data_IF_308714607854
#
_entry.id   IF_308714607854
#
_cell.length_a   1.000
_cell.length_b   1.000
_cell.length_c   1.000
_cell.angle_alpha   90.00
_cell.angle_beta   90.00
_cell.angle_gamma   90.00
#
_symmetry.space_group_name_H-M   'P 1'
#
loop_
_entity.id
_entity.type
_entity.pdbx_description
1 polymer ?
#
# COMPACT_ATOMS: atom_id res chain seq x y z
N UNK A 1 -20.38 -5.64 24.00
CA UNK A 1 -19.17 -5.07 23.20
C UNK A 1 -19.13 -6.04 22.02
N UNK A 2 -19.10 -5.75 20.50
CA UNK A 2 -18.39 -6.41 19.32
C UNK A 2 -16.69 -6.98 19.69
N UNK A 3 -16.53 -8.37 19.25
CA UNK A 3 -15.48 -8.60 18.96
C UNK A 3 -14.92 -8.33 17.66
N UNK A 4 -13.69 -7.79 17.66
CA UNK A 4 -12.95 -7.48 16.48
C UNK A 4 -12.39 -8.43 15.73
N UNK A 5 -12.93 -8.72 14.22
CA UNK A 5 -12.82 -10.04 13.78
C UNK A 5 -11.63 -9.79 12.52
N UNK A 6 -10.47 -10.23 12.86
CA UNK A 6 -9.41 -10.47 11.38
C UNK A 6 -9.83 -11.23 10.82
N UNK A 7 -8.80 -11.07 9.54
CA UNK A 7 -8.84 -11.76 8.37
C UNK A 7 -7.43 -11.59 7.81
N UNK A 8 -6.69 -13.09 7.30
CA UNK A 8 -5.52 -12.96 6.50
C UNK A 8 -5.22 -12.73 5.36
N UNK A 9 -4.53 -11.57 5.29
CA UNK A 9 -4.46 -10.99 3.99
C UNK A 9 -4.05 -11.40 3.29
N UNK A 10 -3.03 -12.77 3.08
CA UNK A 10 -3.07 -14.03 2.25
C UNK A 10 -4.46 -14.50 1.47
N UNK A 11 -5.28 -15.72 2.41
CA UNK A 11 -5.96 -16.34 2.24
C UNK A 11 -7.35 -15.97 2.44
N UNK A 12 -7.96 -14.88 3.22
CA UNK A 12 -8.73 -14.55 4.14
C UNK A 12 -9.12 -15.40 4.69
N UNK A 13 -8.79 -15.97 5.67
CA UNK A 13 -9.37 -17.21 6.37
C UNK A 13 -9.32 -16.08 8.07
N UNK A 14 -10.59 -16.44 8.65
CA UNK A 14 -10.76 -15.69 9.49
C UNK A 14 -9.79 -15.95 10.74
N UNK A 15 -9.42 -14.71 11.60
CA UNK A 15 -8.08 -15.13 12.56
C UNK A 15 -9.13 -14.92 13.30
N UNK A 16 -9.17 -15.33 15.11
CA UNK A 16 -9.22 -15.06 16.28
C UNK A 16 -8.59 -14.36 17.32
N UNK A 17 -9.09 -13.56 18.26
CA UNK A 17 -8.19 -12.50 19.09
C UNK A 17 -7.50 -13.70 19.60
N UNK A 18 -7.40 -14.55 19.95
CA UNK A 18 -7.07 -15.85 20.95
C UNK A 18 -5.73 -16.33 20.41
N UNK A 19 -5.85 -15.97 19.02
CA UNK A 19 -4.61 -16.70 18.23
C UNK A 19 -3.37 -15.60 17.90
N UNK A 20 -3.94 -13.96 18.04
CA UNK A 20 -2.64 -13.32 18.64
C UNK A 20 -2.22 -13.36 19.92
N UNK A 21 -3.07 -13.59 20.73
CA UNK A 21 -2.49 -13.82 22.11
C UNK A 21 -1.64 -14.79 22.43
N UNK A 22 -1.74 -16.24 21.45
CA UNK A 22 -0.71 -17.27 21.44
C UNK A 22 0.66 -16.81 20.97
N UNK A 23 0.12 -15.98 20.47
CA UNK A 23 1.33 -15.48 18.99
C UNK A 23 1.46 -16.36 17.78
N UNK A 24 0.59 -17.57 17.42
CA UNK A 24 -0.11 -18.70 16.13
C UNK A 24 -0.01 -17.43 14.81
N UNK A 25 -0.97 -16.58 15.37
CA UNK A 25 -0.66 -15.42 14.08
C UNK A 25 -0.21 -14.30 14.36
N UNK A 26 0.29 -13.93 13.14
CA UNK A 26 1.44 -12.38 13.60
C UNK A 26 0.73 -11.09 12.85
N UNK A 27 0.56 -10.04 13.58
CA UNK A 27 0.70 -8.60 12.62
C UNK A 27 1.87 -8.21 12.06
N UNK A 28 2.03 -8.03 10.70
CA UNK A 28 3.18 -7.39 9.89
C UNK A 28 2.81 -6.54 8.98
N UNK A 29 3.15 -5.27 9.11
CA UNK A 29 2.88 -3.88 7.83
C UNK A 29 1.85 -3.76 7.77
N UNK A 30 0.73 -3.72 9.57
CA UNK A 30 -0.98 -3.68 8.98
C UNK A 30 -1.33 -4.68 8.10
N UNK A 31 -0.81 -5.90 8.41
CA UNK A 31 -1.86 -7.10 7.75
C UNK A 31 -1.52 -8.26 8.38
N UNK A 32 -2.58 -9.06 8.55
CA UNK A 32 -2.83 -10.19 9.62
C UNK A 32 -2.47 -11.12 8.97
N UNK A 33 -1.68 -12.10 9.66
CA UNK A 33 -1.44 -13.41 8.90
C UNK A 33 -1.26 -14.61 10.13
N UNK A 34 -2.20 -15.45 9.39
CA UNK A 34 -2.81 -17.00 10.11
C UNK A 34 -1.73 -17.87 10.18
N UNK A 35 -1.56 -19.15 11.21
CA UNK A 35 -0.70 -19.77 11.42
C UNK A 35 0.06 -20.61 9.78
N UNK A 36 -0.81 -20.74 9.26
CA UNK A 36 -0.53 -21.40 7.67
C UNK A 36 0.16 -20.57 6.60
N UNK A 37 -0.34 -19.50 6.71
CA UNK A 37 0.28 -18.31 6.33
C UNK A 37 1.44 -17.66 6.39
N UNK A 38 1.79 -17.59 7.60
CA UNK A 38 2.87 -17.19 8.70
C UNK A 38 4.21 -17.42 8.25
N UNK A 39 4.93 -18.84 7.92
CA UNK A 39 6.15 -19.47 7.01
C UNK A 39 6.33 -18.94 6.08
N UNK A 40 5.18 -18.17 5.15
CA UNK A 40 5.54 -17.28 3.42
C UNK A 40 5.89 -16.25 3.63
N UNK A 41 5.57 -15.60 5.04
CA UNK A 41 5.60 -13.98 4.83
C UNK A 41 7.54 -13.96 5.87
N UNK A 42 7.53 -14.98 6.70
CA UNK A 42 8.75 -14.80 7.38
C UNK A 42 10.36 -14.81 6.82
N UNK A 43 10.59 -14.70 5.53
CA UNK A 43 11.49 -15.27 5.10
C UNK A 43 12.05 -13.74 4.39
N UNK A 44 11.10 -12.50 4.66
CA UNK A 44 11.98 -11.34 4.62
C UNK A 44 11.86 -10.18 5.28
N UNK A 45 11.87 -10.52 6.48
CA UNK A 45 12.45 -9.71 8.09
C UNK A 45 13.70 -10.86 8.25
N UNK A 46 14.79 -9.64 7.99
CA UNK A 46 16.02 -9.83 8.43
C UNK A 46 15.64 -10.11 10.14
N UNK A 47 16.16 -11.61 10.47
CA UNK A 47 15.98 -11.86 11.70
C UNK A 47 16.75 -10.61 12.66
N UNK A 48 15.52 -10.84 13.69
CA UNK A 48 15.57 -9.86 14.84
C UNK A 48 16.79 -9.63 15.34
N UNK A 49 17.75 -8.70 15.33
CA UNK A 49 19.05 -8.58 15.45
C UNK A 49 18.89 -8.00 17.31
N UNK A 50 18.39 -9.67 18.21
CA UNK A 50 18.54 -10.25 19.16
C UNK A 50 19.68 -8.77 20.19
N UNK A 51 19.08 -7.61 20.43
CA UNK A 51 19.58 -6.86 21.01
C UNK A 51 19.98 -6.81 22.15
N UNK A 52 21.08 -7.64 22.38
CA UNK A 52 21.68 -8.08 23.54
C UNK A 52 21.59 -6.88 24.64
N UNK A 53 21.16 -7.37 25.49
CA UNK A 53 20.36 -6.66 26.65
C UNK A 53 22.02 -5.82 27.07
N UNK A 54 22.24 -4.52 26.88
CA UNK A 54 23.19 -3.59 27.08
C UNK A 54 23.49 -4.46 28.69
N UNK A 55 24.99 -4.59 28.92
CA UNK A 55 25.18 -5.13 30.46
C UNK A 55 25.48 -3.48 31.26
N UNK A 56 24.64 -3.99 32.25
CA UNK A 56 24.02 -2.97 33.02
C UNK A 56 25.23 -2.16 33.87
N UNK A 57 25.38 -1.29 34.21
CA UNK A 57 26.39 -0.63 34.53
C UNK A 57 26.35 -0.95 35.98
N UNK A 58 26.71 -1.88 36.92
CA UNK A 58 26.95 -1.92 38.12
C UNK A 58 28.09 -0.90 38.48
N UNK A 59 27.59 -0.73 39.69
CA UNK A 59 28.78 0.63 40.57
C UNK A 59 28.51 1.89 40.41
N UNK A 60 27.26 2.77 40.70
CA UNK A 60 27.68 4.17 41.48
C UNK A 60 27.45 4.03 43.40
N UNK A 61 27.98 4.01 44.05
CA UNK A 61 27.22 4.10 45.54
C UNK A 61 26.84 4.94 46.20
N UNK A 62 25.61 4.79 47.14
CA UNK A 62 25.31 5.54 48.07
C UNK A 62 25.88 6.87 48.74
N UNK A 63 25.58 7.77 48.83
CA UNK A 63 25.60 8.95 49.68
C UNK A 63 25.04 10.32 50.08
N UNK A 64 24.14 10.45 50.83
CA UNK A 64 23.89 11.49 51.64
C UNK A 64 23.46 12.62 50.68
N UNK A 65 22.03 13.04 51.04
CA UNK A 65 21.39 13.63 51.82
C UNK A 65 22.26 15.49 52.07
N UNK A 66 21.56 16.39 51.65
CA UNK A 66 21.07 17.47 52.39
C UNK A 66 21.13 18.99 51.49
N UNK A 67 20.05 19.77 52.06
CA UNK A 67 19.97 20.90 52.01
C UNK A 67 19.29 21.45 50.58
N UNK A 68 18.04 21.51 50.47
CA UNK A 68 17.13 22.60 51.01
C UNK A 68 16.71 24.00 49.92
N UNK A 69 16.09 24.48 49.65
CA UNK A 69 15.07 25.97 49.34
C UNK A 69 14.72 25.23 47.52
N UNK A 70 13.40 25.16 47.59
CA UNK A 70 12.30 25.66 48.01
C UNK A 70 12.42 27.72 46.68
N UNK A 71 11.67 27.10 45.87
CA UNK A 71 10.87 28.00 44.82
C UNK A 71 9.86 27.50 44.48
N UNK A 72 8.85 27.31 45.35
CA UNK A 72 7.49 27.11 44.68
C UNK A 72 6.74 28.38 43.80
N UNK A 73 6.39 28.38 42.44
CA UNK A 73 5.55 29.26 41.51
C UNK A 73 4.66 28.82 41.10
N UNK A 74 3.60 28.95 41.27
CA UNK A 74 2.09 28.84 41.05
C UNK A 74 1.90 29.43 39.77
N UNK A 75 0.80 28.61 38.72
CA UNK A 75 0.24 28.97 37.68
C UNK A 75 0.32 29.75 36.53
N UNK A 76 -0.22 30.09 35.25
CA UNK A 76 -1.66 29.80 35.20
C UNK A 76 -2.61 29.10 34.63
N UNK A 77 -3.55 28.63 34.90
CA UNK A 77 -4.45 27.99 34.38
C UNK A 77 -4.79 29.20 33.42
N UNK A 78 -4.97 28.64 31.97
CA UNK A 78 -5.68 29.15 30.95
C UNK A 78 -7.04 29.16 31.05
N UNK A 79 -8.18 29.61 31.10
CA UNK A 79 -9.76 29.79 31.51
C UNK A 79 -10.53 30.41 30.56
N UNK A 80 -10.94 30.42 29.64
CA UNK A 80 -12.39 30.86 28.96
C UNK A 80 -12.42 31.97 28.06
N UNK A 81 -12.82 32.03 26.97
CA UNK A 81 -13.50 33.19 26.35
C UNK A 81 -14.14 32.47 24.77
N UNK A 82 -15.05 32.23 24.29
CA UNK A 82 -16.50 32.56 24.56
C UNK A 82 -16.73 33.74 23.71
N UNK A 83 -17.56 33.87 22.56
CA UNK A 83 -17.50 34.70 21.76
C UNK A 83 -17.56 34.48 20.28
N UNK A 84 -18.78 34.23 19.53
CA UNK A 84 -19.19 34.43 18.00
C UNK A 84 -19.79 33.51 17.26
N UNK A 85 -21.67 33.22 17.71
CA UNK A 85 -22.30 33.62 16.93
C UNK A 85 -22.23 33.63 15.72
N UNK A 86 -22.75 32.71 14.59
CA UNK A 86 -23.98 32.47 13.99
C UNK A 86 -23.50 31.97 12.47
N UNK A 87 -24.07 31.29 11.58
CA UNK A 87 -25.47 31.27 11.22
C UNK A 87 -25.66 29.86 10.18
N UNK A 88 -26.23 28.93 10.06
CA UNK A 88 -27.67 28.71 9.19
C UNK A 88 -26.55 27.18 9.01
N UNK A 89 -26.59 25.52 8.84
CA UNK A 89 -28.02 25.03 8.39
C UNK A 89 -28.52 23.97 9.20
N UNK A 90 -29.82 23.96 8.99
CA UNK A 90 -30.76 22.97 9.90
C UNK A 90 -31.61 22.14 8.76
N UNK A 91 -31.57 20.95 9.45
CA UNK A 91 -32.39 19.94 8.83
C UNK A 91 -32.71 18.71 9.86
N UNK A 92 -33.16 18.84 10.64
CA UNK A 92 -33.94 17.56 11.44
C UNK A 92 -34.91 17.53 9.92
N UNK A 93 -35.62 16.27 10.26
CA UNK A 93 -36.67 15.68 10.87
C UNK A 93 -37.03 14.53 10.39
N UNK A 94 -37.38 13.18 11.07
CA UNK A 94 -38.68 12.37 11.49
C UNK A 94 -37.86 11.19 10.55
N UNK A 95 -38.01 9.55 11.28
CA UNK A 95 -38.75 9.72 12.79
C UNK A 95 -38.54 8.22 13.07
N UNK A 96 -38.93 7.25 14.13
CA UNK A 96 -38.61 6.03 14.45
C UNK A 96 -39.53 5.37 14.40
N UNK A 97 -39.87 3.89 14.14
CA UNK A 97 -41.15 2.94 14.42
C UNK A 97 -41.14 1.71 13.76
N UNK A 98 -41.45 1.06 15.23
CA UNK A 98 -41.96 -0.02 14.79
C UNK A 98 -41.55 -1.69 14.24
N UNK A 99 -41.27 -2.71 15.01
CA UNK A 99 -41.38 -3.63 14.82
C UNK A 99 -42.53 -4.64 14.52
N UNK A 100 -43.05 -5.66 13.95
CA UNK A 100 -43.34 -6.68 14.47
C UNK A 100 -42.82 -8.14 14.12
N UNK A 101 -42.62 -9.08 14.68
CA UNK A 101 -41.94 -10.74 14.66
C UNK A 101 -43.24 -11.29 14.11
N UNK A 102 -42.59 -12.37 13.84
CA UNK A 102 -43.75 -13.96 13.05
C UNK A 102 -44.25 -13.72 12.19
N UNK A 103 -43.87 -14.57 11.06
CA UNK A 103 -44.80 -15.52 10.06
C UNK A 103 -43.96 -15.93 9.11
N UNK A 104 -43.45 -17.49 9.45
CA UNK A 104 -44.26 -18.65 8.99
C UNK A 104 -44.78 -18.19 7.61
N UNK A 105 -43.97 -18.91 6.50
CA UNK A 105 -44.12 -18.75 4.98
C UNK A 105 -45.60 -19.40 4.05
N UNK A 106 -45.50 -18.97 2.86
CA UNK A 106 -46.08 -20.17 2.09
C UNK A 106 -45.16 -20.57 1.15
N UNK A 107 -45.59 -22.14 1.21
CA UNK A 107 -44.84 -22.22 -0.25
C UNK A 107 -45.41 -21.53 -1.47
N UNK A 108 -44.37 -22.26 -2.66
CA UNK A 108 -44.81 -22.17 -4.31
C UNK A 108 -45.52 -21.22 -4.96
N UNK A 109 -44.46 -19.98 -5.45
CA UNK A 109 -44.68 -19.55 -6.55
C UNK A 109 -43.62 -19.94 -7.66
N UNK A 110 -43.55 -21.17 -8.13
CA UNK A 110 -43.42 -21.41 -9.11
C UNK A 110 -43.22 -19.61 -10.83
N UNK A 111 -42.42 -18.98 -10.13
CA UNK A 111 -42.54 -18.32 -10.95
C UNK A 111 -41.74 -18.45 -12.51
N UNK A 112 -42.56 -18.65 -13.17
CA UNK A 112 -42.42 -18.58 -14.89
C UNK A 112 -41.64 -17.66 -15.43
N UNK A 113 -39.87 -18.07 -15.22
CA UNK A 113 -38.90 -17.13 -15.78
C UNK A 113 -38.82 -16.87 -16.92
N UNK A 114 -39.60 -15.48 -17.32
CA UNK A 114 -39.75 -15.18 -18.99
C UNK A 114 -38.17 -15.15 -19.67
N UNK A 115 -38.44 -16.35 -20.60
CA UNK A 115 -37.09 -16.53 -21.37
C UNK A 115 -36.25 -14.98 -21.41
N UNK A 116 -35.58 -14.85 -20.91
CA UNK A 116 -34.26 -13.81 -20.70
C UNK A 116 -33.79 -13.90 -22.18
N UNK A 117 -34.67 -13.18 -23.10
CA UNK A 117 -33.42 -13.27 -24.39
C UNK A 117 -32.07 -13.37 -24.10
N UNK A 118 -31.14 -14.28 -24.31
CA UNK A 118 -30.06 -14.39 -23.65
C UNK A 118 -29.12 -13.74 -24.93
N UNK A 119 -28.31 -13.22 -24.37
CA UNK A 119 -27.42 -12.01 -25.13
C UNK A 119 -26.08 -13.18 -25.49
N UNK A 120 -26.63 -14.16 -25.57
CA UNK A 120 -25.40 -15.11 -26.36
C UNK A 120 -24.46 -14.91 -26.95
N UNK A 121 -25.53 -14.19 -28.27
CA UNK A 121 -24.64 -13.11 -29.54
C UNK A 121 -23.66 -12.43 -29.26
N UNK A 122 -24.08 -11.61 -27.83
CA UNK A 122 -23.06 -10.16 -27.44
C UNK A 122 -22.02 -10.77 -26.84
N UNK A 123 -21.92 -12.03 -25.99
CA UNK A 123 -20.97 -12.75 -25.44
C UNK A 123 -19.80 -13.55 -26.13
N UNK A 124 -20.54 -13.95 -27.69
CA UNK A 124 -19.37 -14.39 -28.45
C UNK A 124 -19.20 -13.55 -29.12
N UNK A 125 -19.50 -11.88 -29.47
CA UNK A 125 -18.81 -10.66 -30.19
C UNK A 125 -17.86 -10.52 -29.29
N UNK A 126 -18.17 -9.92 -28.16
CA UNK A 126 -17.06 -10.24 -27.13
C UNK A 126 -15.90 -10.48 -27.10
N UNK A 127 -16.10 -12.12 -27.03
CA UNK A 127 -15.46 -13.34 -26.75
C UNK A 127 -14.43 -13.14 -27.97
N UNK A 128 -14.83 -13.35 -29.25
CA UNK A 128 -14.26 -13.05 -30.29
C UNK A 128 -13.32 -11.72 -30.75
N UNK A 129 -14.07 -10.43 -30.29
CA UNK A 129 -13.04 -9.37 -30.33
C UNK A 129 -12.02 -9.01 -29.31
N UNK A 130 -11.91 -9.93 -28.03
CA UNK A 130 -11.00 -10.41 -27.17
C UNK A 130 -9.78 -11.17 -27.40
N UNK A 131 -10.47 -12.89 -27.99
CA UNK A 131 -9.40 -13.08 -29.28
C UNK A 131 -8.40 -12.72 -30.02
N UNK A 132 -9.15 -12.07 -31.00
CA UNK A 132 -8.62 -11.22 -32.18
C UNK A 132 -7.56 -10.30 -31.59
N UNK A 133 -7.25 -9.03 -30.57
CA UNK A 133 -6.60 -8.56 -30.01
C UNK A 133 -5.83 -8.71 -29.41
N UNK A 134 -5.65 -10.02 -28.27
CA UNK A 134 -4.57 -10.90 -27.71
C UNK A 134 -3.58 -11.61 -29.09
N UNK A 135 -4.40 -11.48 -30.08
CA UNK A 135 -3.48 -12.48 -31.06
C UNK A 135 -2.92 -11.32 -31.68
N UNK A 136 -3.35 -10.17 -32.47
CA UNK A 136 -2.64 -8.75 -32.42
C UNK A 136 -2.04 -8.42 -31.26
N UNK A 137 -1.53 -8.32 -30.14
CA UNK A 137 -0.92 -8.32 -29.41
C UNK A 137 0.58 -9.13 -29.43
N UNK A 138 0.06 -10.35 -29.85
CA UNK A 138 1.07 -11.86 -29.72
C UNK A 138 1.94 -11.73 -31.22
N UNK A 139 1.07 -10.99 -32.27
CA UNK A 139 1.98 -10.53 -33.20
C UNK A 139 2.91 -9.61 -33.42
N UNK A 140 2.82 -8.62 -32.32
CA UNK A 140 3.05 -6.87 -32.33
C UNK A 140 4.35 -7.12 -31.35
N UNK A 141 3.89 -8.04 -30.56
CA UNK A 141 4.78 -8.72 -29.61
C UNK A 141 5.95 -9.78 -30.46
N UNK A 142 5.64 -10.77 -31.20
CA UNK A 142 6.83 -11.41 -32.03
C UNK A 142 7.62 -10.70 -32.63
N UNK A 143 7.14 -9.34 -33.50
CA UNK A 143 7.77 -8.31 -34.83
C UNK A 143 8.81 -7.80 -33.66
N UNK A 144 9.04 -7.62 -32.28
CA UNK A 144 10.20 -6.95 -31.85
C UNK A 144 11.20 -8.06 -31.58
N UNK A 145 10.75 -9.34 -31.27
CA UNK A 145 12.13 -10.26 -31.16
C UNK A 145 12.76 -10.72 -32.48
N UNK A 146 12.60 -10.41 -33.48
CA UNK A 146 13.92 -10.50 -34.90
C UNK A 146 14.89 -9.75 -34.50
N UNK A 147 14.84 -8.63 -34.15
CA UNK A 147 16.26 -8.38 -34.17
C UNK A 147 17.46 -7.98 -33.11
N UNK A 148 17.45 -9.22 -32.23
CA UNK A 148 18.31 -9.64 -31.70
C UNK A 148 19.21 -11.28 -31.76
N UNK A 149 18.59 -11.93 -32.69
CA UNK A 149 19.10 -12.94 -32.98
C UNK A 149 20.23 -12.60 -34.14
N UNK A 150 21.72 -12.14 -33.85
CA UNK A 150 22.50 -11.75 -34.30
C UNK A 150 23.75 -11.54 -33.93
N UNK A 151 24.66 -11.98 -32.81
CA UNK A 151 25.78 -12.21 -32.42
C UNK A 151 25.93 -13.38 -31.64
N UNK A 152 26.14 -14.79 -32.28
CA UNK A 152 26.83 -15.56 -31.81
C UNK A 152 28.37 -15.25 -32.42
N UNK A 153 28.97 -14.45 -31.69
CA UNK A 153 30.64 -14.25 -32.19
C UNK A 153 31.04 -15.28 -30.88
N UNK A 154 31.85 -15.53 -31.72
CA UNK A 154 32.75 -17.05 -30.49
C UNK A 154 33.71 -15.82 -29.59
N UNK A 155 33.37 -16.13 -28.09
CA UNK A 155 35.12 -16.86 -27.78
C UNK A 155 36.16 -16.19 -27.46
N UNK A 156 35.89 -14.42 -27.29
CA UNK A 156 37.09 -14.10 -26.60
C UNK A 156 36.56 -13.84 -25.43
N UNK A 157 37.01 -14.56 -24.50
CA UNK A 157 36.88 -15.03 -22.95
C UNK A 157 37.17 -13.22 -21.98
N UNK A 158 37.12 -12.10 -22.92
CA UNK A 158 36.69 -10.59 -22.35
C UNK A 158 35.75 -10.57 -21.25
N UNK A 159 36.10 -11.03 -19.90
CA UNK A 159 35.47 -10.45 -19.04
C UNK A 159 33.92 -9.27 -18.88
N UNK A 160 33.03 -9.86 -18.66
CA UNK A 160 31.63 -8.94 -18.86
C UNK A 160 32.51 -7.63 -18.34
N UNK A 161 31.87 -6.39 -18.72
CA UNK A 161 32.61 -4.93 -18.68
C UNK A 161 31.98 -4.59 -17.61
N UNK A 162 32.73 -4.80 -15.83
CA UNK A 162 31.83 -3.98 -14.87
C UNK A 162 31.13 -3.43 -15.08
N UNK A 163 29.80 -3.70 -14.81
CA UNK A 163 29.02 -2.15 -14.69
C UNK A 163 29.27 -1.24 -13.88
N UNK A 164 29.35 -0.23 -14.43
CA UNK A 164 30.20 1.18 -13.31
C UNK A 164 29.17 0.50 -12.22
N UNK A 165 29.71 0.90 -11.06
CA UNK A 165 29.36 1.15 -9.58
C UNK A 165 28.76 2.63 -9.98
N UNK A 166 27.27 2.12 -9.88
CA UNK A 166 26.49 3.64 -9.86
C UNK A 166 26.33 4.04 -8.74
N UNK A 167 27.29 5.50 -7.94
CA UNK A 167 26.81 5.73 -6.69
C UNK A 167 25.61 5.93 -6.32
N UNK A 168 25.44 5.67 -5.06
CA UNK A 168 23.63 6.04 -4.94
C UNK A 168 23.51 7.12 -4.67
N UNK A 169 21.70 6.67 -5.33
CA UNK A 169 21.31 8.36 -5.43
C UNK A 169 20.95 9.23 -4.78
N UNK A 170 21.44 10.58 -4.44
CA UNK A 170 21.53 11.73 -3.34
C UNK A 170 20.09 12.01 -3.32
N UNK A 171 19.91 12.81 -1.86
CA UNK A 171 18.61 13.56 -1.81
C UNK A 171 18.74 14.94 -3.39
N UNK A 172 19.82 14.95 -3.37
CA UNK A 172 19.82 15.95 -4.71
C UNK A 172 19.64 15.52 -5.92
N UNK A 173 19.64 14.72 -6.34
CA UNK A 173 19.53 13.66 -7.58
C UNK A 173 17.91 13.81 -7.91
N UNK A 174 16.87 13.47 -6.38
CA UNK A 174 16.37 13.71 -6.65
C UNK A 174 15.25 14.87 -6.48
N UNK A 175 15.17 15.59 -6.37
CA UNK A 175 14.80 17.12 -6.40
C UNK A 175 15.26 17.18 -7.54
N UNK A 176 16.45 17.41 -8.12
CA UNK A 176 16.39 17.90 -9.52
C UNK A 176 15.20 16.86 -10.36
N UNK A 177 15.40 15.57 -10.10
CA UNK A 177 14.15 15.05 -10.82
C UNK A 177 12.87 15.58 -10.94
N UNK A 178 12.05 15.82 -9.51
CA UNK A 178 11.05 16.41 -9.25
C UNK A 178 10.93 17.76 -9.54
N UNK A 179 11.79 18.62 -10.04
CA UNK A 179 12.19 19.88 -10.90
C UNK A 179 11.89 19.64 -12.02
N UNK A 180 12.48 18.71 -12.79
CA UNK A 180 12.30 18.52 -14.14
C UNK A 180 11.00 18.20 -14.68
N UNK A 181 10.63 16.79 -13.57
CA UNK A 181 8.84 16.86 -14.03
C UNK A 181 7.83 17.57 -14.21
N UNK A 182 7.88 18.23 -12.76
CA UNK A 182 7.27 19.18 -12.95
C UNK A 182 7.33 20.69 -13.92
N UNK A 183 8.21 21.11 -14.34
CA UNK A 183 8.76 21.76 -15.37
C UNK A 183 8.30 20.79 -16.73
N UNK A 184 7.95 19.83 -16.96
CA UNK A 184 7.11 18.92 -17.95
C UNK A 184 6.03 19.01 -18.04
N UNK A 185 5.53 18.78 -16.53
CA UNK A 185 4.07 19.25 -16.94
C UNK A 185 3.38 20.23 -16.66
N UNK A 186 4.33 21.37 -16.08
CA UNK A 186 3.91 22.59 -16.46
C UNK A 186 3.84 23.07 -18.10
N UNK A 187 4.48 22.24 -19.10
CA UNK A 187 4.84 21.93 -20.49
C UNK A 187 3.77 21.25 -21.20
N UNK A 188 2.95 20.94 -20.35
CA UNK A 188 1.85 19.48 -20.79
C UNK A 188 2.63 17.92 -21.39
N UNK A 189 3.64 17.83 -21.26
CA UNK A 189 3.96 16.88 -21.86
C UNK A 189 4.26 16.29 -20.57
N UNK A 190 2.90 15.24 -20.54
CA UNK A 190 2.89 14.50 -19.26
C UNK A 190 3.62 12.96 -19.84
N UNK A 191 3.80 13.02 -21.09
CA UNK A 191 3.95 11.50 -21.60
C UNK A 191 5.63 11.48 -20.86
N UNK A 192 5.97 12.65 -21.28
CA UNK A 192 7.82 12.51 -21.49
C UNK A 192 8.01 12.40 -19.69
N UNK A 193 7.24 13.56 -18.99
CA UNK A 193 7.47 13.36 -17.50
C UNK A 193 7.29 11.85 -16.84
N UNK A 194 6.70 11.04 -17.15
CA UNK A 194 6.27 9.71 -16.55
C UNK A 194 7.30 8.53 -17.08
N UNK A 195 7.90 8.92 -18.31
CA UNK A 195 8.77 8.43 -18.93
C UNK A 195 10.29 8.72 -18.14
N UNK A 196 10.22 9.82 -17.77
CA UNK A 196 11.57 10.20 -16.77
C UNK A 196 11.78 9.79 -15.73
N UNK A 197 10.05 9.45 -14.77
CA UNK A 197 10.10 9.01 -13.76
C UNK A 197 10.22 7.54 -13.58
N UNK A 198 9.96 6.78 -14.82
CA UNK A 198 10.28 5.58 -14.85
C UNK A 198 11.80 5.18 -15.11
N UNK A 199 12.47 5.85 -16.26
CA UNK A 199 14.15 5.67 -16.10
C UNK A 199 14.85 6.10 -14.74
N UNK A 200 14.06 7.00 -14.14
CA UNK A 200 15.00 7.30 -12.63
C UNK A 200 14.86 5.59 -11.52
N UNK A 201 13.55 5.24 -11.69
CA UNK A 201 13.09 4.06 -11.06
C UNK A 201 14.06 3.05 -11.47
N UNK A 202 13.91 2.71 -12.98
CA UNK A 202 15.09 1.82 -13.02
C UNK A 202 16.56 1.57 -13.30
N UNK A 203 17.17 2.76 -13.09
CA UNK A 203 17.96 2.85 -12.81
C UNK A 203 18.87 2.62 -11.26
N UNK A 204 17.87 3.03 -10.23
CA UNK A 204 18.04 3.39 -8.90
C UNK A 204 16.84 2.27 -8.00
N UNK A 205 16.61 0.90 -8.59
CA UNK A 205 15.75 -0.19 -7.56
C UNK A 205 15.92 0.09 -6.40
N UNK A 206 16.43 0.56 -5.62
CA UNK A 206 16.34 0.62 -4.14
C UNK A 206 16.16 1.69 -3.68
N UNK A 207 15.73 2.99 -3.94
CA UNK A 207 15.90 4.33 -3.80
C UNK A 207 14.32 4.55 -3.55
N UNK A 208 13.91 4.84 -1.96
CA UNK A 208 12.39 5.30 -1.54
C UNK A 208 11.75 5.53 -2.57
N UNK A 209 10.88 4.65 -2.89
CA UNK A 209 9.77 3.83 -4.13
C UNK A 209 8.64 4.38 -3.53
N UNK A 210 8.13 4.71 -2.71
CA UNK A 210 7.31 5.67 -1.71
C UNK A 210 6.73 6.98 -2.60
N UNK A 211 8.83 7.29 -2.42
CA UNK A 211 8.72 9.73 -2.72
C UNK A 211 8.22 9.22 -4.54
N UNK A 212 9.31 8.06 -5.40
CA UNK A 212 9.04 7.91 -6.85
C UNK A 212 7.21 7.49 -6.87
N UNK A 213 6.31 6.81 -6.09
CA UNK A 213 5.19 6.62 -6.41
C UNK A 213 4.58 7.86 -6.19
N UNK A 214 4.29 8.19 -5.40
CA UNK A 214 3.97 9.55 -5.08
C UNK A 214 4.05 10.80 -6.11
N UNK A 215 5.51 10.90 -6.31
CA UNK A 215 5.77 11.50 -7.64
C UNK A 215 4.86 11.41 -9.18
N UNK A 216 4.64 9.53 -9.14
CA UNK A 216 4.15 9.14 -10.30
C UNK A 216 2.59 9.52 -10.24
N UNK A 217 2.06 9.64 -8.95
CA UNK A 217 0.64 9.84 -8.79
C UNK A 217 -0.26 11.37 -8.72
N UNK A 218 1.30 12.19 -8.38
CA UNK A 218 1.20 13.63 -8.64
C UNK A 218 0.67 13.58 -10.17
N UNK A 219 1.49 13.51 -10.83
CA UNK A 219 1.25 13.54 -12.58
C UNK A 219 -0.08 12.67 -13.12
N UNK A 220 -0.58 11.54 -12.37
CA UNK A 220 -1.68 11.00 -12.63
C UNK A 220 -3.03 12.78 -12.60
N UNK A 221 -3.00 13.50 -11.60
CA UNK A 221 -3.55 14.38 -11.30
C UNK A 221 -3.66 15.38 -11.94
N UNK A 222 -2.43 15.72 -12.90
CA UNK A 222 -2.09 16.81 -13.17
C UNK A 222 -2.86 16.98 -14.78
#
# INVERSE_FOLDING_TARGET
MGREIFYCANCGARILPEEFDSGEAIALNNQNYCPNCKPLVAPEMPAPVVSSPAPLPEDAPTGSSALRRAVRAPLPTMTTGRGGTGLVGRHQTTSPLRTPAVGRGPAGYAGSRAPAKSNTVLFVVIGAAVVVLILVVALLSSSRKRDSAGSAGGGDGRPAPRQPVLDPPTKADFERLRTEVYDMLKSGRKADARSRVEAYRARYPGFDLDKVQKLSDEIEVW
#
